data_IF_403135498567
#
_entry.id   IF_403135498567
#
_cell.length_a   1.000
_cell.length_b   1.000
_cell.length_c   1.000
_cell.angle_alpha   90.00
_cell.angle_beta   90.00
_cell.angle_gamma   90.00
#
_symmetry.space_group_name_H-M   'P 1'
#
loop_
_entity.id
_entity.type
_entity.pdbx_description
1 polymer ?
#
# COMPACT_ATOMS: atom_id res chain seq x y z
N UNK A 1 -24.62 38.26 -15.85
CA UNK A 1 -25.42 37.06 -16.16
C UNK A 1 -25.77 36.12 -14.84
N UNK A 2 -27.56 36.51 -14.58
CA UNK A 2 -28.23 35.43 -13.50
C UNK A 2 -27.37 33.84 -14.25
N UNK A 3 -26.96 33.29 -13.33
CA UNK A 3 -26.83 31.93 -13.04
C UNK A 3 -28.29 31.21 -13.21
N UNK A 4 -28.70 30.61 -14.00
CA UNK A 4 -29.63 29.96 -14.33
C UNK A 4 -28.99 28.54 -13.35
N UNK A 5 -29.87 28.54 -11.66
CA UNK A 5 -29.22 27.21 -11.22
C UNK A 5 -30.68 26.25 -11.30
N UNK A 6 -30.24 25.21 -11.64
CA UNK A 6 -31.34 23.71 -12.32
C UNK A 6 -31.47 23.10 -10.89
N UNK A 7 -33.02 23.29 -10.84
CA UNK A 7 -33.58 22.54 -10.00
C UNK A 7 -33.79 20.77 -9.96
N UNK A 8 -33.38 20.08 -10.06
CA UNK A 8 -34.48 18.51 -10.24
C UNK A 8 -34.73 18.20 -9.31
N UNK A 9 -36.02 17.31 -9.36
CA UNK A 9 -36.42 16.43 -8.57
C UNK A 9 -36.16 14.82 -8.51
N UNK A 10 -35.98 13.87 -8.10
CA UNK A 10 -35.37 12.92 -7.83
C UNK A 10 -36.52 12.02 -7.17
N UNK A 11 -36.90 11.13 -8.13
CA UNK A 11 -38.00 10.29 -7.57
C UNK A 11 -37.41 8.62 -7.15
N UNK A 12 -37.18 8.03 -5.96
CA UNK A 12 -36.91 7.28 -5.50
C UNK A 12 -38.22 6.22 -5.07
N UNK A 13 -38.39 4.95 -5.64
CA UNK A 13 -39.58 4.25 -5.66
C UNK A 13 -39.30 2.86 -4.75
N UNK A 14 -39.80 3.20 -3.22
CA UNK A 14 -39.76 2.50 -2.18
C UNK A 14 -41.08 1.72 -2.17
N UNK A 15 -40.94 0.27 -1.67
CA UNK A 15 -42.32 -0.92 -1.81
C UNK A 15 -43.50 -0.11 -1.86
N UNK A 16 -44.13 1.08 -0.95
CA UNK A 16 -45.31 1.30 -0.57
C UNK A 16 -45.48 3.20 -0.78
N UNK A 17 -44.19 3.74 -1.08
CA UNK A 17 -43.66 5.26 -1.41
C UNK A 17 -42.88 5.65 -2.12
N UNK A 18 -42.75 6.74 -2.40
CA UNK A 18 -41.76 7.47 -3.24
C UNK A 18 -40.91 8.29 -2.62
N UNK A 19 -40.09 8.31 -1.94
CA UNK A 19 -39.04 9.20 -1.58
C UNK A 19 -38.71 10.34 -2.92
N UNK A 20 -39.18 11.64 -2.79
CA UNK A 20 -39.03 12.89 -3.49
C UNK A 20 -37.99 13.66 -2.93
N UNK A 21 -37.24 13.81 -3.69
CA UNK A 21 -35.82 14.52 -3.27
C UNK A 21 -35.68 15.35 -4.44
N UNK A 22 -35.49 17.34 -3.43
CA UNK A 22 -34.97 18.46 -4.88
C UNK A 22 -33.60 18.65 -4.13
N UNK A 23 -33.05 18.73 -5.73
CA UNK A 23 -31.74 19.25 -5.59
C UNK A 23 -31.21 20.16 -6.61
N UNK A 24 -30.71 20.87 -5.83
CA UNK A 24 -30.49 22.22 -7.19
C UNK A 24 -28.69 21.83 -7.53
N UNK A 25 -28.37 22.34 -8.87
CA UNK A 25 -27.42 22.22 -9.34
C UNK A 25 -26.39 20.59 -9.23
N UNK A 26 -27.71 19.77 -8.96
CA UNK A 26 -26.76 17.92 -8.79
C UNK A 26 -26.13 17.76 -6.99
N UNK A 27 -26.31 19.06 -6.49
CA UNK A 27 -25.52 18.73 -4.83
C UNK A 27 -25.53 17.80 -4.48
N UNK A 28 -25.04 17.18 -3.52
CA UNK A 28 -25.13 15.77 -2.69
C UNK A 28 -26.14 15.94 -1.50
N UNK A 29 -26.45 16.94 -0.87
CA UNK A 29 -27.60 16.83 -0.06
C UNK A 29 -29.00 18.07 -1.09
N UNK A 30 -29.71 17.50 -1.13
CA UNK A 30 -30.82 17.86 -1.60
C UNK A 30 -31.54 18.97 -0.53
N UNK A 31 -31.86 19.75 -1.13
CA UNK A 31 -33.08 21.17 -0.75
C UNK A 31 -33.86 20.20 -0.23
N UNK A 32 -34.84 20.04 0.01
CA UNK A 32 -36.00 19.17 -0.13
C UNK A 32 -35.60 17.87 -0.15
N UNK A 33 -36.68 17.15 1.45
CA UNK A 33 -36.88 15.85 1.35
C UNK A 33 -38.01 15.40 1.49
N UNK A 34 -38.99 14.81 1.09
CA UNK A 34 -40.27 14.20 1.30
C UNK A 34 -40.77 12.99 0.70
N UNK A 35 -42.03 12.37 1.44
CA UNK A 35 -42.81 11.38 1.01
C UNK A 35 -43.88 11.44 0.41
N UNK A 36 -44.15 10.64 -1.42
CA UNK A 36 -45.14 10.57 -2.27
C UNK A 36 -45.91 9.20 -1.93
N UNK A 37 -46.99 9.10 -1.58
CA UNK A 37 -47.86 8.35 -1.60
C UNK A 37 -48.70 8.08 -2.61
N UNK A 38 -49.01 7.19 -3.40
CA UNK A 38 -50.34 7.03 -4.45
C UNK A 38 -51.35 5.90 -4.40
N UNK A 39 -52.35 6.72 -5.28
CA UNK A 39 -53.42 5.88 -5.00
C UNK A 39 -53.87 5.81 -6.30
N UNK A 40 -54.92 4.78 -6.51
CA UNK A 40 -55.81 4.67 -8.19
C UNK A 40 -57.18 5.24 -7.46
N UNK A 41 -57.49 6.16 -8.46
CA UNK A 41 -58.73 6.56 -8.69
C UNK A 41 -59.41 6.48 -9.62
N UNK A 42 -60.39 6.60 -10.33
CA UNK A 42 -61.38 6.71 -11.31
C UNK A 42 -60.51 7.44 -12.87
N UNK A 43 -59.70 7.95 -12.38
CA UNK A 43 -58.63 8.76 -13.37
C UNK A 43 -57.36 8.49 -13.43
N UNK A 44 -57.37 7.65 -12.90
CA UNK A 44 -55.90 6.42 -13.49
C UNK A 44 -54.81 6.65 -11.71
N UNK A 45 -53.54 6.55 -11.55
CA UNK A 45 -52.91 6.75 -10.63
C UNK A 45 -52.86 8.50 -9.99
N UNK A 46 -53.21 8.73 -8.82
CA UNK A 46 -52.64 10.02 -8.27
C UNK A 46 -52.26 10.09 -6.70
N UNK A 47 -51.35 11.46 -6.59
CA UNK A 47 -50.98 11.59 -5.16
C UNK A 47 -52.29 11.42 -4.16
N UNK A 48 -52.03 10.15 -3.18
CA UNK A 48 -52.59 10.29 -1.81
C UNK A 48 -52.75 11.25 -0.72
N UNK A 49 -50.90 10.99 -0.54
CA UNK A 49 -50.25 11.67 0.56
C UNK A 49 -48.89 12.38 0.04
N UNK A 50 -49.12 13.41 1.02
CA UNK A 50 -47.78 14.03 0.16
C UNK A 50 -46.61 14.39 2.06
N UNK A 51 -45.57 14.13 2.52
CA UNK A 51 -45.29 14.57 3.88
C UNK A 51 -44.13 14.89 3.63
N UNK A 52 -43.43 16.19 3.91
CA UNK A 52 -42.38 16.14 4.02
C UNK A 52 -41.78 17.11 5.57
N UNK A 53 -40.29 16.44 6.13
CA UNK A 53 -40.03 16.66 7.68
C UNK A 53 -41.14 16.29 8.67
N UNK A 54 -41.57 15.09 8.44
CA UNK A 54 -42.77 14.29 9.14
C UNK A 54 -44.50 15.63 9.22
N UNK A 55 -44.49 16.49 8.52
CA UNK A 55 -45.56 17.01 8.38
C UNK A 55 -46.22 16.63 7.43
N UNK A 56 -47.43 16.64 7.17
CA UNK A 56 -48.41 16.58 5.99
C UNK A 56 -48.57 17.80 5.17
N UNK A 57 -48.16 17.44 3.93
CA UNK A 57 -48.55 18.55 2.65
C UNK A 57 -49.68 18.33 2.00
N UNK A 58 -49.99 19.30 1.11
CA UNK A 58 -51.40 19.60 0.06
C UNK A 58 -50.60 18.32 -0.81
N UNK A 59 -51.30 17.25 -0.93
CA UNK A 59 -50.64 16.70 -2.41
C UNK A 59 -50.92 17.22 -3.82
N UNK A 60 -51.26 18.52 -3.81
CA UNK A 60 -51.10 19.34 -5.20
C UNK A 60 -49.55 20.31 -4.63
N UNK A 61 -48.85 20.25 -3.96
CA UNK A 61 -47.90 20.87 -4.02
C UNK A 61 -46.31 20.21 -4.15
N UNK A 62 -46.71 18.48 -4.01
CA UNK A 62 -45.94 17.42 -4.61
C UNK A 62 -46.27 17.51 -6.48
N UNK A 63 -47.35 17.96 -7.05
CA UNK A 63 -47.58 18.19 -8.37
C UNK A 63 -46.75 19.40 -9.24
N UNK A 64 -47.04 20.62 -8.27
CA UNK A 64 -46.22 21.36 -8.38
C UNK A 64 -44.83 21.62 -8.68
N UNK A 65 -43.99 21.09 -7.49
CA UNK A 65 -42.79 20.75 -7.41
C UNK A 65 -42.41 20.39 -8.81
N UNK A 66 -42.98 19.02 -8.77
CA UNK A 66 -42.75 18.27 -10.37
C UNK A 66 -42.92 19.14 -11.52
N UNK A 67 -44.04 19.95 -11.88
CA UNK A 67 -44.09 20.69 -12.57
C UNK A 67 -43.10 21.97 -12.95
N UNK A 68 -42.60 22.45 -11.56
CA UNK A 68 -41.05 23.39 -11.71
C UNK A 68 -39.94 22.91 -11.91
N UNK A 69 -39.68 21.53 -12.06
CA UNK A 69 -38.20 20.99 -11.81
C UNK A 69 -38.21 20.91 -13.19
N UNK A 70 -36.80 21.37 -14.04
CA UNK A 70 -36.31 21.16 -15.15
C UNK A 70 -35.86 19.81 -15.16
N UNK A 71 -35.54 19.18 -14.41
CA UNK A 71 -35.37 17.68 -14.81
C UNK A 71 -36.24 16.70 -13.45
N UNK A 72 -37.04 15.41 -14.32
CA UNK A 72 -37.47 14.62 -13.38
C UNK A 72 -36.87 13.56 -13.41
N UNK A 73 -36.18 12.87 -12.09
CA UNK A 73 -35.25 11.46 -12.54
C UNK A 73 -35.56 10.47 -11.98
N UNK A 74 -35.71 9.47 -11.78
CA UNK A 74 -36.11 8.08 -11.85
C UNK A 74 -34.87 7.26 -11.18
N UNK A 75 -35.12 6.83 -9.45
CA UNK A 75 -33.85 5.99 -9.30
C UNK A 75 -34.30 4.74 -9.41
N UNK A 76 -33.59 3.56 -9.28
CA UNK A 76 -33.56 2.03 -9.64
C UNK A 76 -33.91 2.05 -8.11
N UNK A 77 -35.48 1.23 -7.77
CA UNK A 77 -36.20 0.62 -6.63
C UNK A 77 -37.28 -0.24 -7.03
N UNK A 78 -38.14 0.07 -6.53
CA UNK A 78 -39.52 -1.82 -6.73
C UNK A 78 -40.31 -1.01 -8.21
N UNK A 79 -39.84 -1.69 -8.76
CA UNK A 79 -40.91 -2.09 -10.23
C UNK A 79 -42.35 -1.47 -10.41
N UNK A 80 -42.92 -1.85 -9.31
CA UNK A 80 -44.54 -1.69 -9.31
C UNK A 80 -44.57 -0.26 -8.81
N UNK A 81 -44.04 0.41 -8.00
CA UNK A 81 -44.09 2.09 -7.37
C UNK A 81 -44.03 2.29 -8.79
N UNK A 82 -42.69 2.16 -9.24
CA UNK A 82 -42.40 2.99 -10.38
C UNK A 82 -42.89 2.98 -11.81
N UNK A 83 -44.30 2.47 -12.05
CA UNK A 83 -44.78 1.84 -12.91
C UNK A 83 -45.63 2.57 -12.32
N UNK A 84 -46.21 2.39 -11.13
CA UNK A 84 -47.59 3.55 -10.55
C UNK A 84 -47.16 5.20 -11.03
N UNK A 85 -45.90 5.32 -10.60
CA UNK A 85 -45.33 6.64 -10.43
C UNK A 85 -45.55 6.96 -12.29
N UNK A 86 -45.04 6.25 -13.01
CA UNK A 86 -44.89 6.44 -14.84
C UNK A 86 -46.31 7.07 -14.85
N UNK A 87 -47.11 6.24 -14.41
CA UNK A 87 -48.58 6.09 -14.88
C UNK A 87 -48.86 7.47 -14.27
N UNK A 88 -49.02 8.02 -12.68
CA UNK A 88 -49.23 9.28 -12.27
C UNK A 88 -48.58 10.40 -13.33
N UNK A 89 -47.29 10.23 -13.55
CA UNK A 89 -46.65 11.34 -14.37
C UNK A 89 -47.27 11.57 -15.96
N UNK A 90 -47.54 10.49 -16.15
CA UNK A 90 -48.75 10.70 -17.88
C UNK A 90 -49.63 11.25 -17.30
N UNK A 91 -50.61 10.99 -16.77
CA UNK A 91 -51.82 12.12 -16.37
C UNK A 91 -51.65 13.00 -15.86
N UNK A 92 -50.60 13.70 -15.55
CA UNK A 92 -50.53 15.51 -15.58
C UNK A 92 -49.50 15.39 -16.61
N UNK A 93 -49.35 14.99 -17.59
CA UNK A 93 -48.17 15.54 -18.89
C UNK A 93 -46.49 15.76 -18.32
N UNK A 94 -46.50 15.08 -17.53
CA UNK A 94 -44.82 15.24 -17.00
C UNK A 94 -44.30 13.76 -17.79
N UNK A 95 -42.56 14.20 -17.91
CA UNK A 95 -42.05 13.04 -18.20
C UNK A 95 -41.00 12.88 -17.31
N UNK A 96 -39.94 11.65 -17.03
CA UNK A 96 -38.75 11.20 -15.90
C UNK A 96 -37.69 10.87 -17.05
N UNK A 97 -36.76 11.13 -16.79
CA UNK A 97 -35.55 9.81 -17.31
C UNK A 97 -35.33 9.32 -16.35
N UNK A 98 -34.66 8.25 -16.45
CA UNK A 98 -33.99 6.95 -15.29
C UNK A 98 -32.43 7.43 -15.16
N UNK A 99 -31.88 7.47 -13.93
CA UNK A 99 -30.49 7.68 -13.32
C UNK A 99 -30.50 6.41 -12.20
N UNK A 100 -28.90 6.11 -12.33
CA UNK A 100 -28.21 5.21 -11.59
C UNK A 100 -27.81 5.98 -10.16
N UNK A 101 -28.14 5.75 -9.19
CA UNK A 101 -27.90 6.29 -8.04
C UNK A 101 -26.91 5.36 -6.89
N UNK A 102 -26.27 6.06 -5.82
CA UNK A 102 -25.43 5.04 -5.27
C UNK A 102 -26.40 4.98 -4.18
N UNK A 103 -27.13 4.16 -4.07
CA UNK A 103 -27.79 3.34 -2.76
C UNK A 103 -27.90 3.74 -1.69
N UNK A 104 -26.44 3.67 -1.43
CA UNK A 104 -25.83 4.11 0.30
C UNK A 104 -26.12 5.67 0.43
N UNK A 105 -26.19 6.43 -0.22
CA UNK A 105 -26.14 7.67 -0.33
C UNK A 105 -27.99 7.82 -0.77
N UNK A 106 -28.31 7.16 -0.96
CA UNK A 106 -30.02 7.40 -1.23
C UNK A 106 -30.81 6.86 0.34
N UNK A 107 -30.19 6.04 0.98
CA UNK A 107 -30.50 5.70 2.35
C UNK A 107 -30.37 6.85 3.46
N UNK A 108 -29.50 7.62 3.29
CA UNK A 108 -28.60 8.87 3.92
C UNK A 108 -29.82 10.21 3.62
N UNK A 109 -31.00 9.79 2.68
CA UNK A 109 -31.28 10.83 1.81
C UNK A 109 -30.61 12.32 1.30
N UNK A 110 -29.07 11.63 1.00
CA UNK A 110 -28.22 12.13 -0.32
C UNK A 110 -28.48 11.68 -1.83
N UNK A 111 -28.09 12.27 -2.36
CA UNK A 111 -27.64 12.20 -3.80
C UNK A 111 -26.28 12.26 -4.66
N UNK A 112 -26.17 11.07 -5.11
CA UNK A 112 -25.07 10.92 -5.92
C UNK A 112 -25.11 10.04 -7.28
N UNK A 113 -24.49 10.39 -8.05
CA UNK A 113 -24.78 9.65 -9.26
C UNK A 113 -23.50 8.66 -9.50
N UNK A 114 -23.89 7.32 -9.85
CA UNK A 114 -22.68 6.21 -10.56
C UNK A 114 -22.24 7.10 -11.58
N UNK A 115 -20.98 7.03 -11.82
CA UNK A 115 -20.04 7.56 -13.15
C UNK A 115 -18.70 6.57 -12.90
N UNK A 116 -17.50 6.94 -13.98
CA UNK A 116 -16.57 6.36 -13.84
C UNK A 116 -15.84 6.10 -12.59
N UNK A 117 -16.03 7.11 -11.89
CA UNK A 117 -14.99 6.95 -10.45
C UNK A 117 -16.04 5.88 -9.10
N UNK A 118 -16.97 5.55 -9.79
CA UNK A 118 -18.04 4.57 -8.97
C UNK A 118 -17.00 3.38 -8.55
N UNK A 119 -17.22 3.22 -7.35
CA UNK A 119 -16.78 1.43 -6.91
C UNK A 119 -17.12 0.56 -6.59
N UNK A 120 -16.79 -0.52 -7.26
CA UNK A 120 -17.61 -2.03 -6.69
C UNK A 120 -17.85 -2.41 -5.17
N UNK A 121 -18.78 -2.53 -4.95
CA UNK A 121 -19.19 -3.14 -3.54
C UNK A 121 -19.90 -3.99 -4.21
N UNK A 122 -19.56 -5.36 -3.10
CA UNK A 122 -20.57 -6.87 -3.99
C UNK A 122 -20.89 -6.43 -5.06
N UNK A 123 -22.41 -7.00 -5.40
CA UNK A 123 -23.29 -6.77 -6.92
C UNK A 123 -23.47 -5.63 -6.89
N UNK A 124 -23.19 -4.49 -6.75
CA UNK A 124 -23.78 -3.16 -6.31
C UNK A 124 -22.43 -1.74 -6.85
N UNK A 125 -22.64 -0.75 -7.18
CA UNK A 125 -21.38 0.33 -7.56
C UNK A 125 -22.36 1.17 -6.69
N UNK A 126 -21.48 1.84 -5.53
CA UNK A 126 -21.18 2.86 -4.86
C UNK A 126 -20.04 4.17 -5.25
N UNK A 127 -20.38 5.04 -4.74
CA UNK A 127 -19.99 6.49 -5.11
C UNK A 127 -18.52 6.26 -4.02
N UNK A 128 -17.73 7.27 -4.00
CA UNK A 128 -16.03 6.71 -3.72
C UNK A 128 -16.24 7.12 -1.88
N UNK A 129 -16.71 8.22 -1.69
CA UNK A 129 -16.88 8.65 -0.10
C UNK A 129 -17.94 7.50 0.43
N UNK A 130 -19.21 6.74 -0.30
CA UNK A 130 -19.44 5.61 0.45
C UNK A 130 -18.95 4.34 0.57
N UNK A 131 -18.07 4.41 -0.34
CA UNK A 131 -16.77 3.58 -0.46
C UNK A 131 -16.03 3.40 1.00
N UNK A 132 -15.53 4.80 0.98
CA UNK A 132 -14.01 4.99 2.08
C UNK A 132 -15.11 4.69 3.31
N UNK A 133 -16.11 5.12 3.80
CA UNK A 133 -16.94 5.19 4.80
C UNK A 133 -17.06 3.59 4.91
N UNK A 134 -17.52 2.56 3.89
CA UNK A 134 -17.67 1.53 4.26
C UNK A 134 -16.14 0.76 4.71
N UNK A 135 -14.92 1.20 4.47
CA UNK A 135 -13.66 0.54 4.45
C UNK A 135 -13.14 1.05 5.60
N UNK A 136 -13.71 2.64 6.50
CA UNK A 136 -13.16 3.10 7.36
C UNK A 136 -13.93 1.96 8.65
N UNK A 137 -15.70 1.65 8.70
CA UNK A 137 -16.18 1.19 9.50
C UNK A 137 -15.18 -0.35 9.24
N UNK A 138 -15.19 -0.86 8.21
CA UNK A 138 -14.46 -2.30 8.90
C UNK A 138 -13.01 -2.15 8.69
N UNK A 139 -11.87 -1.55 8.80
CA UNK A 139 -11.03 -1.09 9.56
C UNK A 139 -10.83 -0.63 11.07
N UNK A 140 -12.21 -0.31 11.51
CA UNK A 140 -11.99 0.71 12.72
C UNK A 140 -11.27 -0.07 13.61
N UNK A 141 -11.95 -1.29 13.88
CA UNK A 141 -10.80 -2.39 15.23
C UNK A 141 -9.43 -2.86 14.32
N UNK A 142 -8.76 -2.53 13.48
CA UNK A 142 -7.76 -3.00 12.43
C UNK A 142 -6.54 -1.38 13.75
N UNK A 143 -5.68 -2.28 14.46
CA UNK A 143 -4.54 -1.16 14.43
C UNK A 143 -3.35 -0.80 13.51
N UNK A 144 -4.27 -0.14 12.78
CA UNK A 144 -3.14 0.49 11.49
C UNK A 144 -3.02 2.15 11.97
N UNK A 145 -1.70 2.25 11.94
CA UNK A 145 -1.34 3.46 11.44
C UNK A 145 -1.75 4.35 10.58
N UNK A 146 -1.56 5.66 10.51
CA UNK A 146 -2.40 6.57 9.63
C UNK A 146 -1.56 6.71 8.61
N UNK A 147 -0.39 5.97 8.13
CA UNK A 147 0.34 6.06 6.81
C UNK A 147 -0.21 4.45 5.93
N UNK A 148 -0.67 3.54 6.87
CA UNK A 148 -1.24 2.73 6.30
C UNK A 148 -2.58 2.50 5.99
N UNK A 149 -3.38 3.56 6.51
CA UNK A 149 -4.64 3.56 6.31
C UNK A 149 -4.56 4.54 4.84
N UNK A 150 -3.77 5.47 4.89
CA UNK A 150 -3.64 6.35 3.75
C UNK A 150 -3.22 5.37 2.01
N UNK A 151 -2.31 4.65 2.23
CA UNK A 151 -2.42 3.50 1.68
C UNK A 151 -3.22 2.76 1.04
N UNK A 152 -3.81 2.08 1.43
CA UNK A 152 -5.30 1.10 1.51
C UNK A 152 -6.65 2.08 1.09
N UNK A 153 -6.51 3.61 1.43
CA UNK A 153 -7.51 4.51 0.28
C UNK A 153 -7.42 4.68 -0.61
N UNK A 154 -5.67 5.13 -0.74
CA UNK A 154 -5.45 5.18 -2.29
C UNK A 154 -5.70 3.85 -2.97
N UNK A 155 -5.52 2.97 -2.42
CA UNK A 155 -5.34 1.29 -3.29
C UNK A 155 -6.60 0.97 -3.51
N UNK A 156 -7.87 1.39 -2.80
CA UNK A 156 -9.21 1.03 -3.27
C UNK A 156 -9.40 2.36 -4.32
N UNK A 157 -9.63 3.34 -4.35
CA UNK A 157 -9.53 4.88 -5.17
C UNK A 157 -9.01 3.97 -6.77
N UNK A 158 -7.87 3.74 -6.55
CA UNK A 158 -7.04 3.10 -7.70
C UNK A 158 -8.03 1.64 -8.35
N UNK A 159 -8.15 0.78 -7.55
CA UNK A 159 -8.70 -0.55 -7.99
C UNK A 159 -10.20 -0.61 -8.07
N UNK A 160 -10.88 0.37 -7.62
CA UNK A 160 -12.12 0.58 -7.56
C UNK A 160 -13.04 -0.82 -7.56
N UNK A 161 -12.50 -1.65 -6.25
CA UNK A 161 -13.31 -2.55 -6.10
C UNK A 161 -13.08 -2.94 -4.61
N UNK A 162 -14.40 -2.37 -3.59
CA UNK A 162 -14.07 -2.82 -2.25
C UNK A 162 -14.09 -4.16 -1.79
N UNK A 163 -14.33 -5.08 -2.61
CA UNK A 163 -14.58 -6.68 -2.03
C UNK A 163 -13.18 -7.03 -2.08
N UNK A 164 -12.49 -6.31 -3.29
CA UNK A 164 -10.72 -7.02 -3.37
C UNK A 164 -10.10 -5.62 -2.46
N UNK A 165 -10.33 -4.94 -1.67
CA UNK A 165 -9.22 -4.41 -1.18
C UNK A 165 -9.61 -5.35 0.24
N UNK A 166 -11.36 -5.68 0.60
CA UNK A 166 -11.04 -6.25 1.91
C UNK A 166 -10.16 -7.76 1.50
N UNK A 167 -10.63 -8.19 0.64
CA UNK A 167 -9.85 -9.38 0.67
C UNK A 167 -7.89 -9.45 0.69
N UNK A 168 -7.63 -8.53 0.09
CA UNK A 168 -6.35 -7.70 0.85
C UNK A 168 -6.05 -8.30 2.05
N UNK A 169 -7.15 -7.70 2.95
CA UNK A 169 -6.86 -7.94 4.70
C UNK A 169 -7.03 -9.07 5.02
N UNK A 170 -7.32 -9.94 4.38
CA UNK A 170 -8.05 -10.89 4.99
C UNK A 170 -6.39 -11.84 4.65
N UNK A 171 -6.22 -12.85 5.95
CA UNK A 171 -4.51 -13.30 6.29
C UNK A 171 -5.06 -14.69 5.28
N UNK A 172 -5.97 -14.98 5.13
CA UNK A 172 -6.58 -16.02 4.54
C UNK A 172 -6.37 -16.04 2.63
N UNK A 173 -6.82 -14.75 2.41
CA UNK A 173 -7.56 -14.72 1.26
C UNK A 173 -6.07 -13.56 0.36
N UNK A 174 -4.60 -14.28 0.17
CA UNK A 174 -3.67 -13.56 -0.58
C UNK A 174 -3.88 -13.12 -2.20
N UNK A 175 -4.42 -11.97 -2.26
CA UNK A 175 -4.46 -11.68 -3.84
C UNK A 175 -2.96 -11.19 -4.38
N UNK A 176 -2.18 -12.45 -5.65
CA UNK A 176 -1.27 -11.52 -5.51
C UNK A 176 -1.00 -10.82 -6.31
N UNK A 177 -1.81 -10.26 -7.25
CA UNK A 177 -2.03 -9.16 -7.89
C UNK A 177 -2.15 -7.85 -7.22
N UNK A 178 -2.57 -7.79 -6.15
CA UNK A 178 -2.40 -6.58 -5.18
C UNK A 178 -0.99 -6.52 -4.72
N UNK A 179 -0.84 -7.86 -4.17
CA UNK A 179 0.35 -7.58 -3.19
C UNK A 179 1.93 -7.61 -4.67
N UNK A 180 1.66 -7.55 -5.58
CA UNK A 180 3.14 -8.09 -6.53
C UNK A 180 3.37 -6.51 -6.69
N UNK A 181 4.56 -6.37 -5.95
CA UNK A 181 5.26 -4.72 -6.24
C UNK A 181 6.04 -5.04 -7.29
N UNK A 182 6.96 -6.16 -7.73
CA UNK A 182 7.92 -6.20 -9.37
C UNK A 182 8.14 -7.34 -9.41
N UNK A 183 7.96 -7.13 -10.99
CA UNK A 183 8.87 -8.89 -11.01
C UNK A 183 9.94 -8.97 -12.00
N UNK A 184 11.18 -9.68 -11.53
CA UNK A 184 12.56 -9.08 -12.44
C UNK A 184 12.53 -11.05 -12.74
N UNK A 185 13.07 -10.39 -13.96
CA UNK A 185 13.00 -11.58 -14.88
C UNK A 185 14.23 -12.34 -15.02
N UNK A 186 14.20 -13.88 -14.84
CA UNK A 186 14.93 -14.71 -14.78
C UNK A 186 16.37 -14.41 -14.86
N UNK A 187 17.67 -14.72 -14.64
CA UNK A 187 19.01 -14.71 -15.06
C UNK A 187 19.51 -15.45 -15.17
N UNK A 188 20.02 -16.20 -16.44
CA UNK A 188 20.57 -17.59 -16.55
C UNK A 188 22.04 -17.65 -16.52
N UNK A 189 22.33 -18.06 -15.66
CA UNK A 189 23.96 -18.90 -15.20
C UNK A 189 24.79 -18.79 -16.35
N UNK A 190 24.32 -19.02 -17.96
CA UNK A 190 25.23 -19.14 -18.51
C UNK A 190 25.49 -17.93 -19.33
N UNK A 191 24.52 -17.00 -19.24
CA UNK A 191 24.62 -15.60 -19.85
C UNK A 191 25.45 -14.66 -19.87
N UNK A 192 26.01 -15.10 -17.79
CA UNK A 192 26.88 -14.22 -17.21
C UNK A 192 28.25 -14.39 -17.72
N UNK A 193 28.59 -13.01 -17.93
CA UNK A 193 30.40 -13.49 -18.45
C UNK A 193 30.86 -13.53 -17.58
N UNK A 194 32.13 -14.50 -17.67
CA UNK A 194 33.35 -15.01 -16.56
C UNK A 194 33.88 -13.52 -16.50
N UNK A 195 34.05 -13.40 -15.00
CA UNK A 195 34.83 -11.66 -14.46
C UNK A 195 35.55 -12.39 -13.67
N UNK A 196 37.23 -12.35 -14.05
CA UNK A 196 38.36 -12.72 -13.60
C UNK A 196 38.75 -11.71 -12.39
N UNK A 197 39.06 -12.31 -11.06
CA UNK A 197 39.34 -11.36 -9.85
C UNK A 197 40.57 -10.62 -9.79
N UNK A 198 41.38 -10.81 -11.15
CA UNK A 198 42.34 -10.33 -11.43
C UNK A 198 42.60 -8.97 -12.10
N UNK A 199 41.02 -8.74 -12.49
CA UNK A 199 40.68 -7.92 -13.29
C UNK A 199 39.42 -6.67 -12.62
N UNK A 200 39.24 -6.98 -11.38
CA UNK A 200 38.65 -6.25 -10.51
C UNK A 200 39.46 -5.24 -9.63
N UNK A 201 38.71 -3.73 -9.59
CA UNK A 201 39.41 -2.57 -9.17
C UNK A 201 39.49 -2.63 -7.50
N UNK A 202 40.39 -3.69 -7.29
CA UNK A 202 40.81 -4.17 -5.68
C UNK A 202 42.02 -3.43 -5.05
N UNK A 203 42.04 -3.05 -4.06
CA UNK A 203 43.16 -3.18 -3.52
C UNK A 203 44.48 -3.98 -3.66
N UNK A 204 46.02 -3.59 -4.10
CA UNK A 204 46.54 -4.86 -4.41
C UNK A 204 46.72 -5.98 -3.64
N UNK A 205 47.00 -5.81 -2.37
CA UNK A 205 47.11 -6.87 -1.40
C UNK A 205 45.72 -7.54 -0.96
N UNK A 206 44.35 -7.17 -1.41
CA UNK A 206 43.41 -7.71 -1.06
C UNK A 206 43.13 -8.51 -2.47
N UNK A 207 43.64 -8.18 -3.39
CA UNK A 207 43.69 -8.82 -4.97
C UNK A 207 44.51 -10.23 -5.19
N UNK A 208 45.40 -10.20 -4.51
CA UNK A 208 46.75 -10.92 -4.17
C UNK A 208 46.09 -11.92 -3.60
N UNK A 209 45.69 -11.60 -2.39
CA UNK A 209 45.21 -12.39 -1.50
C UNK A 209 43.89 -13.34 -2.20
N UNK A 210 43.29 -12.51 -2.57
CA UNK A 210 41.71 -13.49 -3.34
C UNK A 210 42.06 -14.41 -4.14
N UNK A 211 43.57 -14.02 -5.34
CA UNK A 211 43.82 -14.67 -6.35
C UNK A 211 44.17 -15.75 -6.47
N UNK A 212 45.13 -16.13 -5.19
CA UNK A 212 45.59 -17.57 -4.38
C UNK A 212 44.49 -17.89 -4.32
N UNK A 213 43.19 -17.83 -4.50
CA UNK A 213 42.53 -18.98 -3.60
C UNK A 213 41.34 -18.99 -4.78
N UNK A 214 40.76 -18.30 -5.43
CA UNK A 214 39.98 -17.79 -6.37
C UNK A 214 40.10 -17.17 -7.70
N UNK A 215 40.14 -18.27 -9.28
CA UNK A 215 40.48 -17.29 -10.31
C UNK A 215 39.20 -16.51 -10.62
N UNK A 216 38.26 -17.23 -11.01
CA UNK A 216 36.88 -16.60 -11.45
C UNK A 216 35.70 -16.69 -10.38
N UNK A 217 34.94 -15.52 -10.77
CA UNK A 217 33.75 -14.96 -10.25
C UNK A 217 32.88 -16.26 -10.47
N UNK A 218 31.97 -16.24 -9.49
CA UNK A 218 30.83 -17.38 -9.68
C UNK A 218 29.62 -16.16 -10.56
N UNK A 219 28.29 -16.65 -11.18
CA UNK A 219 27.30 -15.76 -12.08
C UNK A 219 26.65 -15.17 -11.00
N UNK A 220 26.95 -15.20 -10.17
CA UNK A 220 25.86 -14.57 -9.24
C UNK A 220 26.73 -13.56 -8.57
N UNK A 221 27.63 -13.38 -8.54
CA UNK A 221 29.32 -12.58 -7.94
C UNK A 221 29.52 -11.46 -9.15
N UNK A 222 29.44 -12.20 -10.43
CA UNK A 222 29.67 -11.28 -11.56
C UNK A 222 28.88 -10.44 -11.32
N UNK A 223 27.49 -10.77 -11.91
CA UNK A 223 26.44 -9.97 -11.88
C UNK A 223 26.51 -9.09 -10.37
N UNK A 224 26.34 -9.19 -9.52
CA UNK A 224 26.79 -7.85 -8.47
C UNK A 224 28.10 -6.74 -8.95
N UNK A 225 29.31 -7.51 -9.07
CA UNK A 225 30.26 -6.50 -9.92
C UNK A 225 29.55 -5.72 -10.75
N UNK A 226 28.90 -6.10 -11.99
CA UNK A 226 28.19 -5.53 -12.67
C UNK A 226 27.67 -4.03 -12.25
N UNK A 227 26.20 -4.64 -11.71
CA UNK A 227 25.78 -3.43 -10.77
C UNK A 227 26.24 -3.21 -10.01
N UNK A 228 27.77 -2.55 -9.72
CA UNK A 228 28.23 -1.61 -9.51
C UNK A 228 28.33 -2.00 -7.58
N UNK A 229 28.81 -3.13 -7.61
CA UNK A 229 28.91 -3.54 -5.72
C UNK A 229 30.25 -2.79 -5.91
N UNK A 230 31.18 -2.75 -6.33
CA UNK A 230 32.77 -2.20 -6.12
C UNK A 230 32.86 -0.62 -6.00
N UNK A 231 31.26 -0.24 -6.76
CA UNK A 231 31.16 1.62 -6.67
C UNK A 231 30.43 1.84 -5.68
N UNK A 232 29.59 1.30 -5.20
CA UNK A 232 29.10 1.58 -3.88
C UNK A 232 27.22 1.56 -3.86
N UNK A 233 27.01 0.57 -4.77
CA UNK A 233 25.51 0.62 -4.60
C UNK A 233 25.20 -0.04 -3.96
N UNK A 234 24.11 0.06 -3.17
CA UNK A 234 23.32 -0.60 -2.19
C UNK A 234 22.30 -1.69 -2.61
N UNK A 235 22.67 -3.18 -3.03
CA UNK A 235 22.03 -4.59 -2.90
C UNK A 235 21.66 -5.31 -2.66
N UNK A 236 20.02 -5.97 -2.93
CA UNK A 236 19.81 -7.35 -2.63
C UNK A 236 20.00 -8.20 -3.27
N UNK A 237 20.80 -9.16 -2.94
CA UNK A 237 21.06 -10.18 -3.31
C UNK A 237 20.05 -11.88 -2.71
N UNK A 238 19.66 -11.91 -3.94
CA UNK A 238 18.84 -13.26 -4.10
C UNK A 238 19.82 -14.61 -5.02
N UNK A 239 19.99 -15.61 -4.34
CA UNK A 239 20.52 -16.31 -4.85
C UNK A 239 20.43 -18.06 -4.34
N UNK A 240 20.56 -18.83 -4.85
CA UNK A 240 20.42 -20.37 -4.07
C UNK A 240 21.95 -20.61 -3.04
N UNK A 241 21.88 -21.37 -1.86
CA UNK A 241 22.90 -21.94 -0.99
C UNK A 241 23.90 -22.09 -1.57
N UNK A 242 25.48 -21.80 -1.24
CA UNK A 242 26.60 -22.55 -1.73
C UNK A 242 26.77 -21.43 -2.91
N UNK A 243 26.00 -20.53 -3.48
CA UNK A 243 26.60 -19.84 -4.50
C UNK A 243 27.45 -18.94 -4.59
N UNK A 244 27.92 -18.41 -3.06
CA UNK A 244 29.43 -17.38 -2.68
C UNK A 244 28.77 -16.89 -2.20
N UNK A 245 27.20 -15.79 -1.78
CA UNK A 245 26.85 -14.62 -1.59
C UNK A 245 27.69 -13.92 -0.51
N UNK A 246 28.53 -14.96 0.75
CA UNK A 246 28.79 -14.48 1.39
C UNK A 246 30.60 -13.28 0.86
N UNK A 247 31.48 -13.88 -0.56
CA UNK A 247 32.17 -13.28 -1.06
C UNK A 247 31.43 -11.98 -1.75
N UNK A 248 30.46 -11.75 -1.80
CA UNK A 248 30.02 -10.27 -2.36
C UNK A 248 30.06 -9.47 -1.37
N UNK A 249 29.68 -9.79 -0.10
CA UNK A 249 29.76 -8.92 0.77
C UNK A 249 31.25 -8.93 1.37
N UNK A 250 31.99 -9.79 1.61
CA UNK A 250 33.68 -9.34 1.49
C UNK A 250 34.14 -8.52 0.80
N UNK A 251 33.67 -8.57 -1.14
CA UNK A 251 34.51 -7.87 -1.81
C UNK A 251 34.26 -6.71 -1.68
N UNK A 252 32.66 -6.03 -1.08
CA UNK A 252 32.19 -4.67 -0.56
C UNK A 252 32.94 -4.35 0.80
N UNK A 253 32.51 -4.93 1.41
CA UNK A 253 33.21 -4.40 2.76
C UNK A 253 34.86 -4.15 3.19
N UNK A 254 35.57 -5.67 2.62
CA UNK A 254 36.91 -5.17 2.13
C UNK A 254 37.60 -3.79 1.71
N UNK A 255 37.11 -3.89 0.18
CA UNK A 255 37.30 -2.72 -0.39
C UNK A 255 37.68 -1.77 0.12
N UNK A 256 36.04 -1.48 0.89
CA UNK A 256 35.84 -0.08 1.34
C UNK A 256 36.20 -0.08 2.77
N UNK A 257 36.99 -1.31 3.40
CA UNK A 257 37.71 -1.06 4.11
C UNK A 257 38.73 -0.29 4.26
N UNK A 258 39.80 -1.05 3.14
CA UNK A 258 41.17 -0.92 2.92
C UNK A 258 41.11 0.55 2.27
N UNK A 259 40.21 1.49 1.60
CA UNK A 259 39.82 2.54 0.97
C UNK A 259 39.38 3.52 1.56
N UNK A 260 39.70 3.34 3.22
CA UNK A 260 39.19 4.19 4.49
C UNK A 260 37.73 4.62 4.16
N UNK A 261 36.96 4.32 3.69
CA UNK A 261 35.33 4.37 3.90
C UNK A 261 34.86 4.51 4.62
N UNK A 262 35.41 3.44 5.92
CA UNK A 262 34.74 3.25 6.91
C UNK A 262 34.55 1.53 7.13
N UNK A 263 34.46 1.32 8.60
CA UNK A 263 34.17 -0.10 8.99
C UNK A 263 33.63 -1.17 8.40
N UNK A 264 33.97 -2.41 8.24
CA UNK A 264 32.76 -2.90 7.93
C UNK A 264 32.23 -3.91 8.72
N UNK A 265 30.87 -3.66 9.07
CA UNK A 265 29.85 -4.69 9.65
C UNK A 265 29.26 -5.97 8.96
N UNK A 266 29.32 -6.97 9.55
CA UNK A 266 28.92 -8.00 9.07
C UNK A 266 28.07 -8.88 10.18
N UNK A 267 26.42 -8.79 9.92
CA UNK A 267 25.38 -9.05 10.22
C UNK A 267 24.86 -10.97 10.34
N UNK A 268 24.72 -11.53 11.11
CA UNK A 268 24.89 -13.01 10.81
C UNK A 268 23.56 -13.21 12.31
N UNK A 269 22.51 -14.08 11.69
CA UNK A 269 21.44 -14.43 12.33
C UNK A 269 21.39 -15.58 13.93
N UNK A 270 22.79 -15.83 14.28
CA UNK A 270 22.63 -16.81 15.09
C UNK A 270 24.38 -16.36 15.86
N UNK A 271 24.00 -16.48 17.19
CA UNK A 271 25.73 -16.22 17.78
C UNK A 271 26.76 -17.61 17.57
N UNK A 272 26.68 -18.37 17.01
CA UNK A 272 26.94 -19.62 16.38
C UNK A 272 28.08 -19.07 15.10
N UNK A 273 26.65 -18.23 13.99
CA UNK A 273 27.89 -18.28 12.81
C UNK A 273 28.46 -16.86 12.93
N UNK A 274 28.32 -16.17 14.15
CA UNK A 274 28.93 -14.81 14.60
C UNK A 274 30.00 -15.43 14.96
N UNK A 275 30.67 -16.20 15.85
CA UNK A 275 31.43 -16.70 16.32
C UNK A 275 32.61 -17.39 15.10
N UNK A 276 31.53 -18.48 14.18
CA UNK A 276 32.31 -19.08 13.32
C UNK A 276 33.35 -17.58 12.02
N UNK A 277 32.21 -16.57 11.51
CA UNK A 277 32.87 -15.96 10.83
C UNK A 277 34.03 -14.88 11.59
N UNK A 278 33.54 -14.60 12.95
CA UNK A 278 34.64 -13.92 13.24
C UNK A 278 36.41 -14.72 13.21
N UNK A 279 36.00 -16.00 13.51
CA UNK A 279 37.32 -16.28 13.04
C UNK A 279 38.09 -16.54 11.68
N UNK A 280 37.18 -16.90 10.16
CA UNK A 280 37.22 -17.47 9.40
C UNK A 280 38.01 -15.84 8.86
N UNK A 281 37.22 -14.62 9.50
CA UNK A 281 37.64 -12.95 9.04
C UNK A 281 39.00 -13.05 9.89
N UNK A 282 39.63 -13.47 10.97
CA UNK A 282 40.60 -13.42 11.54
C UNK A 282 41.80 -13.66 10.81
N UNK A 283 41.34 -15.30 10.50
CA UNK A 283 42.06 -16.05 10.16
C UNK A 283 43.35 -15.13 7.93
N UNK A 284 41.67 -14.93 7.70
CA UNK A 284 42.04 -14.61 6.41
C UNK A 284 42.26 -13.23 6.04
N UNK A 285 42.31 -12.02 7.22
CA UNK A 285 42.10 -10.77 6.66
C UNK A 285 43.24 -10.24 7.61
N UNK A 286 43.70 -10.89 8.68
CA UNK A 286 44.61 -10.66 9.63
C UNK A 286 46.02 -10.03 9.23
N UNK A 287 46.11 -11.14 8.34
CA UNK A 287 47.33 -10.09 7.39
C UNK A 287 47.36 -8.97 6.44
N UNK A 288 46.37 -8.56 6.38
CA UNK A 288 45.96 -7.12 5.80
C UNK A 288 45.89 -6.47 6.55
N UNK A 289 45.94 -6.25 7.95
CA UNK A 289 46.18 -5.43 9.42
C UNK A 289 45.08 -4.84 9.80
N UNK A 290 44.14 -6.04 9.40
CA UNK A 290 42.84 -5.49 9.57
C UNK A 290 42.02 -6.34 10.55
N UNK A 291 41.77 -5.67 11.47
CA UNK A 291 41.07 -6.40 13.19
C UNK A 291 40.03 -6.69 12.85
N UNK A 292 39.72 -7.82 13.56
CA UNK A 292 37.91 -8.46 13.48
C UNK A 292 37.68 -8.27 15.09
N UNK A 293 36.11 -7.88 15.49
CA UNK A 293 35.81 -7.81 16.56
C UNK A 293 34.30 -8.29 16.66
N UNK A 294 34.43 -9.25 17.74
CA UNK A 294 32.87 -9.98 17.25
C UNK A 294 32.33 -9.27 18.79
N UNK A 295 30.85 -8.85 18.41
CA UNK A 295 29.61 -8.25 18.60
C UNK A 295 28.58 -8.86 18.47
N UNK A 296 28.14 -9.84 19.71
CA UNK A 296 27.04 -10.50 19.96
C UNK A 296 26.18 -10.03 20.82
N UNK A 297 25.19 -10.45 21.18
CA UNK A 297 24.45 -10.26 22.62
C UNK A 297 25.24 -10.98 23.73
N UNK A 298 25.25 -10.24 25.09
CA UNK A 298 26.40 -10.97 25.88
C UNK A 298 25.64 -12.14 26.46
N UNK A 299 26.71 -12.80 26.55
CA UNK A 299 26.91 -14.05 27.68
C UNK A 299 27.17 -13.66 28.59
N UNK A 300 26.39 -13.98 29.71
CA UNK A 300 26.25 -13.40 31.03
C UNK A 300 27.93 -13.87 31.70
N UNK A 301 29.28 -14.60 31.16
CA UNK A 301 30.66 -14.64 31.16
C UNK A 301 31.21 -14.40 30.40
N UNK A 302 31.67 -13.03 31.38
CA UNK A 302 32.89 -11.85 31.31
C UNK A 302 34.01 -12.87 31.18
N UNK A 303 34.15 -13.43 29.98
CA UNK A 303 35.67 -13.41 29.80
C UNK A 303 36.61 -12.51 29.64
N UNK A 304 37.38 -11.76 30.44
CA UNK A 304 38.49 -10.88 30.30
C UNK A 304 39.44 -10.93 29.41
N UNK A 305 39.22 -10.91 28.19
CA UNK A 305 40.22 -11.21 27.45
C UNK A 305 40.70 -9.63 27.16
N UNK A 306 41.58 -9.12 27.71
CA UNK A 306 42.40 -7.67 27.29
C UNK A 306 42.27 -7.31 25.53
N UNK A 307 41.13 -5.84 25.61
CA UNK A 307 41.57 -5.60 24.13
C UNK A 307 42.07 -4.58 23.68
N UNK A 308 42.90 -4.09 23.29
CA UNK A 308 43.88 -3.22 22.91
C UNK A 308 43.23 -2.06 22.50
N UNK A 309 43.33 -0.40 23.43
CA UNK A 309 43.01 0.72 22.29
C UNK A 309 42.82 0.46 21.23
N UNK A 310 41.86 0.51 19.99
CA UNK A 310 41.51 0.29 18.75
C UNK A 310 41.84 1.81 18.28
N UNK A 311 43.11 2.42 17.73
CA UNK A 311 43.43 3.43 17.05
C UNK A 311 42.24 3.87 16.32
N UNK A 312 41.89 5.04 16.13
CA UNK A 312 40.89 6.06 15.17
C UNK A 312 40.91 5.60 13.31
N UNK A 313 42.31 4.58 13.37
CA UNK A 313 42.06 4.14 11.70
C UNK A 313 41.20 3.26 11.58
N UNK A 314 40.28 3.39 10.23
CA UNK A 314 39.22 2.34 9.60
C UNK A 314 39.76 0.76 9.10
N UNK A 315 40.13 0.15 10.31
CA UNK A 315 40.66 -0.85 9.96
C UNK A 315 40.34 -2.40 10.64
N UNK A 316 38.73 -2.10 11.09
CA UNK A 316 38.09 -3.07 11.93
C UNK A 316 36.44 -3.31 11.11
N UNK A 317 36.79 -4.98 10.70
CA UNK A 317 35.64 -5.96 10.75
C UNK A 317 35.04 -6.23 12.51
N UNK A 318 33.01 -5.72 12.14
CA UNK A 318 32.84 -5.76 13.31
C UNK A 318 31.41 -7.49 12.46
N UNK A 319 31.80 -8.63 13.62
CA UNK A 319 30.81 -9.50 13.00
C UNK A 319 30.08 -9.88 14.38
N UNK A 320 28.61 -9.53 13.88
CA UNK A 320 27.35 -9.48 15.14
C UNK A 320 26.36 -10.10 14.63
N UNK A 321 25.39 -10.27 15.90
CA UNK A 321 23.95 -10.36 15.50
C UNK A 321 23.47 -9.56 16.15
N UNK A 322 22.15 -9.36 14.75
CA UNK A 322 20.65 -8.56 14.85
C UNK A 322 20.86 -7.96 16.10
N UNK A 323 20.71 -8.65 17.19
CA UNK A 323 20.06 -8.40 18.52
C UNK A 323 21.31 -7.36 19.01
N UNK A 324 22.47 -8.27 18.57
CA UNK A 324 24.02 -7.57 19.29
C UNK A 324 24.42 -6.46 18.87
N UNK A 325 24.11 -6.19 17.71
CA UNK A 325 23.94 -4.81 17.09
C UNK A 325 22.79 -3.93 17.56
N UNK A 326 21.65 -4.17 17.41
CA UNK A 326 20.64 -3.53 17.93
C UNK A 326 20.63 -2.95 19.48
N UNK A 327 21.22 -4.36 20.34
CA UNK A 327 21.71 -3.34 21.61
C UNK A 327 22.92 -2.32 21.76
N UNK A 328 23.70 -2.80 20.52
CA UNK A 328 24.88 -1.45 20.71
C UNK A 328 24.13 -0.11 20.52
N UNK A 329 23.69 0.22 19.49
CA UNK A 329 22.90 1.16 18.93
C UNK A 329 21.85 2.01 19.72
N UNK A 330 21.04 1.44 20.57
CA UNK A 330 20.65 1.60 21.58
C UNK A 330 20.82 2.00 22.90
N UNK A 331 21.65 1.65 23.68
CA UNK A 331 22.49 1.60 24.50
C UNK A 331 23.57 2.71 24.41
N UNK A 332 23.74 4.23 23.68
CA UNK A 332 24.01 5.09 23.79
C UNK A 332 25.23 4.75 23.34
N UNK A 333 26.31 3.61 23.01
CA UNK A 333 27.53 2.93 22.75
C UNK A 333 27.55 2.94 21.44
N UNK A 334 27.02 3.51 20.19
CA UNK A 334 27.11 2.84 19.06
C UNK A 334 28.63 4.10 18.13
N UNK A 335 29.13 5.02 19.07
CA UNK A 335 30.47 5.35 18.62
C UNK A 335 31.32 4.21 19.04
N UNK A 336 31.06 2.72 19.61
CA UNK A 336 32.28 2.18 19.27
C UNK A 336 32.39 1.05 17.83
N UNK A 337 31.55 1.59 17.12
CA UNK A 337 31.75 0.89 15.67
C UNK A 337 32.61 1.69 14.77
N UNK A 338 32.55 3.09 15.38
CA UNK A 338 33.20 4.08 14.22
C UNK A 338 32.23 4.64 13.41
N UNK A 339 32.65 4.93 12.39
CA UNK A 339 32.28 5.04 11.00
C UNK A 339 32.27 3.93 10.06
N UNK A 340 31.04 3.45 10.08
CA UNK A 340 30.50 2.20 9.34
C UNK A 340 30.63 2.92 7.56
N UNK A 341 30.91 1.59 6.93
CA UNK A 341 31.18 1.86 5.37
C UNK A 341 30.72 0.80 4.36
N UNK A 342 30.74 -0.11 5.30
CA UNK A 342 29.33 -1.35 4.30
C UNK A 342 28.55 -1.99 5.83
N UNK A 343 27.55 -2.56 5.36
CA UNK A 343 26.72 -3.29 6.18
C UNK A 343 26.53 -4.32 5.29
N UNK A 344 26.39 -5.60 5.87
CA UNK A 344 26.19 -7.33 5.16
C UNK A 344 25.61 -7.56 5.39
#
# INVERSE_FOLDING_TARGET
>A
MKSYMAISVIANPERSKIGIMQVKDFQKTPIFCGTLTLAKTKRGMRPQKFMSENRFRKPSEAIEMLRSADLILLAPGDSNTAREFLEMLNGYQLSCRSVRLCRYCLLENKFTPIDKRSIKSRNEMICPDCALGELHRELAHTKLGEAGLERIEKTLLRTRDLDRVFGMLDPERLDHDLTLYSMIAATKPADVPTVKISDLPLPKRFGELLSGKIKELLPVQALSVENGLLKGTSQLVISETATGKTLIGELAGIKNLMEGRGNFLFIVPLVALANQKEDDFKERYSQLGITTVLQVGVSRIIHEKRRKKSSTASTTIWVGTYEGVDYLLRSGKAGRLGKIGTVV
#
